data_IF_758512133122
#
_entry.id   IF_758512133122
#
_cell.length_a   1.000
_cell.length_b   1.000
_cell.length_c   1.000
_cell.angle_alpha   90.00
_cell.angle_beta   90.00
_cell.angle_gamma   90.00
#
_symmetry.space_group_name_H-M   'P 1'
#
loop_
_entity.id
_entity.type
_entity.pdbx_description
1 polymer ?
#
# COMPACT_ATOMS: atom_id res chain seq x y z
N UNK A 1 6.16 -9.00 20.39
CA UNK A 1 7.05 -8.08 20.81
C UNK A 1 7.53 -7.44 19.96
N UNK A 2 8.24 -7.95 18.37
CA UNK A 2 9.08 -7.20 17.47
C UNK A 2 8.11 -6.24 17.06
N UNK A 3 6.79 -6.53 16.56
CA UNK A 3 6.00 -5.75 15.76
C UNK A 3 5.40 -4.13 16.30
N UNK A 4 5.55 -4.03 17.80
CA UNK A 4 5.12 -2.76 18.80
C UNK A 4 6.66 -2.19 18.40
N UNK A 5 7.84 -2.74 18.70
CA UNK A 5 8.89 -2.04 18.39
C UNK A 5 9.66 -1.63 17.04
N UNK A 6 8.84 -2.12 16.20
CA UNK A 6 9.05 -1.76 14.61
C UNK A 6 8.47 -0.67 14.72
N UNK A 7 7.13 -0.17 15.06
CA UNK A 7 6.28 0.70 15.28
C UNK A 7 6.99 2.12 16.04
N UNK A 8 6.77 1.64 16.96
CA UNK A 8 7.60 2.89 17.57
C UNK A 8 8.92 3.74 16.87
N UNK A 9 9.67 2.38 16.58
CA UNK A 9 11.12 2.73 15.31
C UNK A 9 10.32 3.66 14.22
N UNK A 10 9.47 3.28 13.73
CA UNK A 10 8.50 4.08 12.53
C UNK A 10 8.43 5.42 12.73
N UNK A 11 7.60 5.38 13.55
CA UNK A 11 6.94 6.71 14.49
C UNK A 11 8.04 7.77 14.63
N UNK A 12 9.04 7.15 15.59
CA UNK A 12 10.20 7.84 15.21
C UNK A 12 11.05 8.48 14.06
N UNK A 13 11.63 7.58 13.16
CA UNK A 13 12.15 7.78 11.96
C UNK A 13 11.11 9.19 11.21
N UNK A 14 10.02 8.81 11.24
CA UNK A 14 8.77 9.36 10.53
C UNK A 14 8.96 11.01 11.27
N UNK A 15 9.43 11.49 12.29
CA UNK A 15 9.68 13.08 12.95
C UNK A 15 10.89 13.40 12.45
N UNK A 16 11.96 12.53 11.96
CA UNK A 16 12.74 13.02 11.04
C UNK A 16 13.49 13.41 10.00
N UNK A 17 12.19 12.60 8.84
CA UNK A 17 12.49 12.62 7.58
C UNK A 17 11.55 14.02 6.93
N UNK A 18 12.21 14.39 6.88
CA UNK A 18 12.41 15.79 5.49
C UNK A 18 11.78 16.14 4.30
N UNK A 19 11.45 14.59 3.89
CA UNK A 19 11.69 14.37 2.34
C UNK A 19 10.41 13.75 2.08
N UNK A 20 9.40 14.07 0.88
CA UNK A 20 7.63 13.88 0.87
C UNK A 20 7.91 11.95 0.58
N UNK A 21 8.57 11.74 -0.25
CA UNK A 21 8.59 10.77 -0.75
C UNK A 21 9.08 9.49 0.23
N UNK A 22 10.46 9.92 1.05
CA UNK A 22 10.81 8.94 2.10
C UNK A 22 9.66 8.55 2.73
N UNK A 23 8.84 9.96 3.38
CA UNK A 23 7.60 10.07 4.31
C UNK A 23 6.56 9.55 3.74
N UNK A 24 6.23 9.15 2.36
CA UNK A 24 5.47 7.91 1.74
C UNK A 24 5.53 6.58 2.16
N UNK A 25 6.86 6.31 1.81
CA UNK A 25 7.76 5.04 1.61
C UNK A 25 7.47 4.50 3.26
N UNK A 26 8.13 5.25 4.08
CA UNK A 26 7.77 5.13 5.64
C UNK A 26 6.24 4.70 6.33
N UNK A 27 5.41 5.50 5.83
CA UNK A 27 3.80 5.46 6.09
C UNK A 27 3.30 3.76 5.56
N UNK A 28 3.52 3.67 4.18
CA UNK A 28 3.32 2.05 3.70
C UNK A 28 4.13 1.15 3.67
N UNK A 29 5.51 0.95 4.46
CA UNK A 29 5.85 0.14 5.52
C UNK A 29 4.90 0.00 6.67
N UNK A 30 4.72 1.06 7.21
CA UNK A 30 4.07 0.90 8.29
C UNK A 30 3.00 -0.02 8.24
N UNK A 31 1.66 0.46 6.92
CA UNK A 31 1.00 0.04 6.93
C UNK A 31 1.17 -1.22 6.51
N UNK A 32 2.28 -1.85 5.59
CA UNK A 32 2.51 -3.59 5.32
C UNK A 32 2.68 -3.87 6.95
N UNK A 33 3.69 -3.52 7.76
CA UNK A 33 3.65 -4.02 9.07
C UNK A 33 2.45 -4.26 9.74
N UNK A 34 0.82 -3.24 9.79
CA UNK A 34 -0.68 -3.72 10.47
C UNK A 34 -0.54 -5.06 9.41
N UNK A 35 -0.51 -4.69 8.04
CA UNK A 35 -1.65 -6.46 7.97
C UNK A 35 -0.64 -7.40 8.10
N UNK A 36 0.80 -7.44 8.21
CA UNK A 36 1.58 -9.09 8.44
C UNK A 36 1.09 -9.30 9.97
N UNK A 37 0.75 -8.24 11.13
CA UNK A 37 -0.24 -8.08 12.53
C UNK A 37 -1.04 -8.99 12.30
N UNK A 38 -2.01 -9.58 10.61
CA UNK A 38 -3.66 -9.17 10.91
C UNK A 38 -4.16 -8.29 10.99
N UNK A 39 -3.47 -7.11 10.99
CA UNK A 39 -4.67 -5.53 11.27
C UNK A 39 -5.01 -5.60 9.95
N UNK A 40 -5.81 -6.42 9.32
CA UNK A 40 -5.83 -6.03 7.54
C UNK A 40 -6.98 -4.66 7.86
N UNK A 41 -7.54 -4.69 8.13
CA UNK A 41 -8.69 -3.51 8.08
C UNK A 41 -7.90 -2.31 8.06
N UNK A 42 -7.10 -2.10 9.65
CA UNK A 42 -6.57 -1.03 9.62
C UNK A 42 -5.47 -0.66 8.72
N UNK A 43 -4.42 -1.41 8.35
CA UNK A 43 -3.46 -1.55 7.14
C UNK A 43 -4.25 -0.68 5.94
N UNK A 44 -5.24 -1.71 5.44
CA UNK A 44 -5.91 -0.71 4.10
C UNK A 44 -6.60 0.79 4.36
N UNK A 45 -7.12 0.82 5.54
CA UNK A 45 -7.64 2.27 5.75
C UNK A 45 -6.23 3.67 6.00
N UNK A 46 -5.42 2.63 6.31
CA UNK A 46 -4.31 3.50 6.18
C UNK A 46 -3.16 3.95 5.17
N UNK A 47 -3.96 3.20 4.39
CA UNK A 47 -3.05 3.45 2.87
C UNK A 47 -4.13 4.45 2.04
N UNK A 48 -5.36 3.99 2.23
CA UNK A 48 -6.37 5.35 1.73
C UNK A 48 -6.21 6.51 2.36
N UNK A 49 -6.05 6.71 3.58
CA UNK A 49 -6.03 7.69 3.91
C UNK A 49 -4.60 8.69 3.54
N UNK A 50 -3.56 7.67 3.59
CA UNK A 50 -2.91 8.30 2.74
C UNK A 50 -2.84 8.68 1.40
N UNK A 51 -3.36 8.28 0.35
CA UNK A 51 -3.61 8.45 -0.69
C UNK A 51 -4.83 9.64 -0.96
N UNK A 52 -5.79 9.82 -0.17
CA UNK A 52 -6.65 10.94 0.04
C UNK A 52 -6.04 12.48 0.61
N UNK A 53 -5.47 12.20 1.98
CA UNK A 53 -5.44 13.26 2.69
C UNK A 53 -3.69 13.88 2.39
N UNK A 54 -2.81 13.13 1.77
CA UNK A 54 -1.72 13.88 1.86
C UNK A 54 -0.97 14.19 0.64
N UNK A 55 -0.86 15.73 -0.08
CA UNK A 55 -0.99 16.01 -1.40
C UNK A 55 0.11 16.31 -1.78
N UNK A 56 0.80 15.50 -1.38
CA UNK A 56 2.51 14.67 -1.91
C UNK A 56 2.83 13.73 -2.02
N UNK A 57 1.56 12.62 -1.52
CA UNK A 57 1.88 11.20 -1.57
C UNK A 57 2.04 10.90 -3.01
N UNK A 58 3.07 10.30 -2.95
CA UNK A 58 2.84 9.17 -4.28
C UNK A 58 2.20 8.04 -4.61
N UNK A 59 0.50 8.51 -4.92
CA UNK A 59 -0.54 8.28 -5.03
C UNK A 59 -0.55 7.00 -6.11
N UNK A 60 0.10 6.77 -6.96
CA UNK A 60 0.42 5.61 -7.63
C UNK A 60 1.30 4.62 -6.67
N UNK A 61 1.93 4.89 -6.19
CA UNK A 61 2.74 3.74 -4.86
C UNK A 61 1.85 3.14 -4.17
N UNK A 62 1.02 4.10 -3.63
CA UNK A 62 -0.30 3.82 -2.75
C UNK A 62 -0.98 3.03 -3.28
N UNK A 63 -1.95 2.94 -3.98
CA UNK A 63 -2.76 1.91 -5.40
C UNK A 63 -1.79 0.94 -5.73
N UNK A 64 -0.82 0.92 -5.94
CA UNK A 64 0.04 -0.36 -6.28
C UNK A 64 0.27 -1.40 -4.93
N UNK A 65 0.07 -0.71 -3.66
CA UNK A 65 0.10 -1.37 -2.47
C UNK A 65 -0.86 -2.08 -1.82
N UNK A 66 -1.68 -1.13 -2.23
CA UNK A 66 -3.61 -1.59 -1.90
C UNK A 66 -3.89 -2.60 -2.51
N UNK A 67 -3.41 -2.77 -3.97
CA UNK A 67 -3.65 -3.85 -4.67
C UNK A 67 -3.30 -5.21 -4.62
N UNK A 68 -1.84 -5.24 -4.03
CA UNK A 68 -1.32 -5.88 -3.46
C UNK A 68 -1.70 -6.32 -2.20
N UNK A 69 -2.29 -5.33 -1.36
CA UNK A 69 -2.76 -5.95 0.04
C UNK A 69 -4.27 -7.06 -0.31
N UNK A 70 -5.07 -6.32 -1.20
CA UNK A 70 -6.12 -6.53 -1.59
C UNK A 70 -6.36 -8.28 -2.59
N UNK A 71 -5.06 -8.40 -3.08
CA UNK A 71 -4.76 -9.75 -3.67
C UNK A 71 -4.51 -10.52 -2.41
N UNK A 72 -3.16 -10.57 -1.59
CA UNK A 72 -3.48 -10.99 -0.81
C UNK A 72 -4.42 -11.88 0.48
N UNK A 73 -5.32 -10.91 0.74
CA UNK A 73 -6.89 -11.10 1.03
C UNK A 73 -7.37 -12.19 0.47
N UNK A 74 -7.74 -11.47 -0.91
CA UNK A 74 -8.16 -12.41 -1.85
C UNK A 74 -7.77 -14.09 -2.24
N UNK A 75 -6.07 -14.14 -2.03
CA UNK A 75 -5.78 -15.67 -1.97
C UNK A 75 -6.12 -16.51 -0.58
N UNK A 76 -5.67 -16.00 0.65
CA UNK A 76 -5.93 -16.01 1.75
C UNK A 76 -7.87 -16.50 1.89
N UNK A 77 -8.51 -15.74 1.46
CA UNK A 77 -10.25 -16.14 1.21
C UNK A 77 -10.25 -17.31 0.67
N UNK A 78 -9.60 -17.15 -0.89
CA UNK A 78 -9.68 -18.87 -1.58
C UNK A 78 -9.11 -19.81 -0.60
N UNK A 79 -8.03 -20.09 -0.21
CA UNK A 79 -7.53 -21.06 0.33
C UNK A 79 -8.02 -21.13 1.04
N UNK A 80 -8.96 -20.42 1.80
CA UNK A 80 -9.83 -20.66 3.19
C UNK A 80 -11.56 -20.79 2.56
N UNK A 81 -11.39 -21.64 1.60
CA UNK A 81 -12.93 -21.64 0.51
C UNK A 81 -13.97 -20.55 1.07
N UNK A 82 -13.32 -19.20 1.21
CA UNK A 82 -14.68 -18.35 1.37
C UNK A 82 -14.81 -17.45 0.04
N UNK A 83 -15.05 -17.97 -0.92
CA UNK A 83 -15.66 -17.88 -2.71
C UNK A 83 -15.77 -16.46 -2.49
N UNK A 84 -16.69 -16.18 -2.15
CA UNK A 84 -17.38 -14.34 -1.97
C UNK A 84 -16.68 -13.41 -1.46
N UNK A 85 -16.00 -13.85 -0.47
CA UNK A 85 -14.62 -12.97 -0.05
C UNK A 85 -13.62 -12.62 -0.84
N UNK A 86 -13.21 -13.88 -1.43
CA UNK A 86 -12.15 -13.97 -2.40
C UNK A 86 -12.35 -12.85 -3.57
N UNK A 87 -13.47 -13.03 -4.41
CA UNK A 87 -14.52 -12.37 -5.06
C UNK A 87 -14.16 -10.75 -4.79
N UNK A 88 -14.97 -10.43 -4.06
CA UNK A 88 -14.95 -9.27 -3.45
C UNK A 88 -13.37 -8.32 -3.07
N UNK A 89 -12.65 -9.38 -2.69
CA UNK A 89 -11.00 -8.43 -2.59
C UNK A 89 -10.48 -8.73 -4.24
N UNK A 90 -10.85 -9.27 -4.52
CA UNK A 90 -10.48 -9.40 -6.36
C UNK A 90 -11.02 -7.67 -7.17
N UNK A 91 -12.38 -8.09 -6.62
CA UNK A 91 -12.92 -6.38 -7.30
C UNK A 91 -12.66 -5.44 -6.56
N UNK A 92 -12.18 -5.54 -5.44
CA UNK A 92 -11.67 -4.05 -5.17
C UNK A 92 -10.22 -3.85 -5.45
N UNK A 93 -9.31 -5.17 -6.17
CA UNK A 93 -8.10 -4.59 -6.97
C UNK A 93 -8.56 -4.11 -8.11
N UNK A 94 -9.72 -4.59 -8.84
CA UNK A 94 -9.91 -3.93 -10.17
C UNK A 94 -9.90 -2.37 -9.99
N UNK A 95 -11.30 -1.86 -9.20
CA UNK A 95 -11.13 -1.03 -9.12
C UNK A 95 -10.11 0.34 -8.83
N UNK A 96 -8.86 -0.22 -7.41
CA UNK A 96 -7.63 0.37 -7.50
C UNK A 96 -7.33 0.62 -8.49
N UNK A 97 -6.79 -0.44 -9.62
CA UNK A 97 -6.03 -0.11 -10.54
C UNK A 97 -6.28 0.23 -11.51
N UNK A 98 -7.85 0.86 -11.81
CA UNK A 98 -8.82 1.25 -12.79
C UNK A 98 -8.59 2.91 -12.37
N UNK A 99 -7.67 2.95 -11.16
CA UNK A 99 -7.60 4.58 -10.79
C UNK A 99 -6.06 5.08 -11.45
N UNK A 100 -5.16 3.71 -11.27
CA UNK A 100 -3.84 4.03 -12.12
C UNK A 100 -3.80 4.47 -12.93
N UNK A 101 -4.30 3.33 -14.01
CA UNK A 101 -4.53 3.43 -15.51
C UNK A 101 -4.79 4.74 -15.77
N UNK A 102 -5.35 5.98 -15.36
CA UNK A 102 -5.60 6.91 -16.06
C UNK A 102 -4.76 7.91 -15.54
N UNK A 103 -4.26 7.55 -14.66
CA UNK A 103 -2.52 8.64 -14.56
C UNK A 103 -1.82 7.88 -15.57
N UNK A 104 -1.15 9.08 -15.82
CA UNK A 104 -0.03 8.67 -17.26
C UNK A 104 1.18 8.02 -16.45
N UNK A 105 1.30 6.67 -16.41
CA UNK A 105 2.36 5.73 -15.68
C UNK A 105 3.61 6.32 -16.86
N UNK A 106 3.41 6.48 -17.97
CA UNK A 106 4.37 6.78 -18.97
C UNK A 106 5.06 7.96 -18.49
N UNK A 107 5.31 8.76 -17.98
CA UNK A 107 6.20 9.92 -17.43
C UNK A 107 7.40 9.43 -16.76
N UNK A 108 7.06 8.94 -15.66
CA UNK A 108 8.18 8.19 -14.13
C UNK A 108 9.40 7.55 -14.51
N UNK A 109 8.83 7.15 -15.71
CA UNK A 109 9.55 5.51 -15.67
C UNK A 109 10.88 5.45 -16.79
N UNK A 110 11.00 6.70 -17.11
CA UNK A 110 12.50 7.26 -18.39
C UNK A 110 13.25 6.62 -17.06
N UNK A 111 13.72 6.71 -16.05
CA UNK A 111 14.87 7.02 -15.04
C UNK A 111 15.24 5.19 -14.77
N UNK A 112 14.10 4.58 -15.29
CA UNK A 112 14.82 2.95 -15.30
C UNK A 112 15.52 2.15 -16.63
N UNK A 113 15.28 3.11 -17.61
CA UNK A 113 15.81 2.88 -18.86
C UNK A 113 17.39 2.46 -18.83
N UNK A 114 17.96 1.23 -17.84
CA UNK A 114 18.73 0.76 -18.11
C UNK A 114 19.22 0.44 -19.18
N UNK A 115 20.13 1.01 -19.85
CA UNK A 115 20.64 0.82 -21.48
C UNK A 115 21.11 -0.66 -20.84
N UNK A 116 20.48 -1.63 -22.03
CA UNK A 116 21.69 -2.89 -22.01
C UNK A 116 22.64 -2.67 -23.22
#
# INVERSE_FOLDING_TARGET
MQVQDAMEAFDFAFMFTNEYSKTTHLLLIKAIAYFNANQHEHAIMRIQKLATVCPKADIPVCHIVEAYLCVQLGINAFDGAYGNEAADHFTAVIDTIAFTSQSAIHSKYEDFVVVC
#
